data_IF_745750484172
#
_entry.id   IF_745750484172
#
_cell.length_a   1.000
_cell.length_b   1.000
_cell.length_c   1.000
_cell.angle_alpha   90.00
_cell.angle_beta   90.00
_cell.angle_gamma   90.00
#
_symmetry.space_group_name_H-M   'P 1'
#
loop_
_entity.id
_entity.type
_entity.pdbx_description
1 polymer ?
2 non-polymer ?
3 water ?
#
# COMPACT_ATOMS: atom_id res chain seq x y z
N UNK A 7 9.25 -13.05 -8.67
CA UNK A 7 8.11 -13.54 -7.89
C UNK A 7 6.98 -12.55 -8.04
N UNK A 8 5.75 -13.06 -8.06
CA UNK A 8 4.59 -12.20 -8.26
C UNK A 8 4.29 -11.34 -7.03
N UNK A 9 3.84 -10.11 -7.30
CA UNK A 9 3.30 -9.22 -6.29
C UNK A 9 2.04 -9.80 -5.66
N UNK A 10 1.96 -9.71 -4.33
CA UNK A 10 0.74 -10.07 -3.62
C UNK A 10 0.15 -8.84 -2.94
N UNK A 11 -1.16 -8.87 -2.73
CA UNK A 11 -1.87 -7.75 -2.09
C UNK A 11 -2.56 -8.24 -0.82
N UNK A 12 -2.66 -7.37 0.17
CA UNK A 12 -3.32 -7.74 1.42
C UNK A 12 -3.83 -6.50 2.15
N UNK A 13 -4.99 -6.66 2.78
CA UNK A 13 -5.59 -5.55 3.51
C UNK A 13 -4.68 -5.13 4.66
N UNK A 14 -4.71 -3.84 4.97
CA UNK A 14 -3.90 -3.31 6.05
C UNK A 14 -4.50 -1.99 6.52
N UNK A 15 -4.04 -1.55 7.68
CA UNK A 15 -4.47 -0.31 8.30
C UNK A 15 -3.53 0.82 7.93
N UNK A 16 -4.10 1.99 7.66
CA UNK A 16 -3.31 3.17 7.32
C UNK A 16 -4.00 4.38 7.92
N UNK A 17 -3.27 5.48 8.02
CA UNK A 17 -3.80 6.69 8.63
C UNK A 17 -3.04 7.94 8.26
N UNK A 18 -3.67 9.08 8.52
CA UNK A 18 -3.00 10.36 8.30
C UNK A 18 -2.00 10.66 9.40
N UNK A 19 -2.11 9.97 10.53
CA UNK A 19 -1.12 9.95 11.59
C UNK A 19 -1.07 8.53 12.13
N UNK A 20 -0.04 8.24 12.92
CA UNK A 20 0.09 6.88 13.41
C UNK A 20 -1.09 6.49 14.31
N UNK A 21 -1.53 7.39 15.18
CA UNK A 21 -2.65 7.02 16.09
C UNK A 21 -3.93 6.80 15.30
N UNK A 22 -4.04 7.35 14.10
CA UNK A 22 -5.25 7.21 13.27
C UNK A 22 -5.33 5.86 12.53
N UNK A 23 -4.37 4.97 12.70
CA UNK A 23 -4.33 3.63 12.05
C UNK A 23 -4.98 2.56 12.95
N UNK A 24 -6.26 2.26 12.75
CA UNK A 24 -6.88 1.21 13.59
C UNK A 24 -7.61 0.18 12.72
N UNK A 25 -8.39 0.62 11.75
CA UNK A 25 -9.11 -0.37 10.91
C UNK A 25 -8.39 -0.52 9.58
N UNK A 26 -8.68 -1.60 8.87
CA UNK A 26 -8.11 -1.88 7.55
C UNK A 26 -8.80 -1.07 6.46
N UNK A 27 -8.10 -0.07 5.92
CA UNK A 27 -8.65 0.85 4.94
C UNK A 27 -7.68 1.11 3.78
N UNK A 28 -6.86 0.12 3.44
CA UNK A 28 -5.98 0.20 2.28
C UNK A 28 -5.59 -1.21 1.89
N UNK A 29 -4.93 -1.33 0.73
CA UNK A 29 -4.37 -2.59 0.27
C UNK A 29 -2.87 -2.43 0.13
N UNK A 30 -2.12 -3.34 0.74
CA UNK A 30 -0.67 -3.33 0.64
C UNK A 30 -0.22 -4.28 -0.45
N UNK A 31 0.59 -3.79 -1.38
CA UNK A 31 1.34 -4.70 -2.23
C UNK A 31 2.60 -5.13 -1.49
N UNK A 32 2.88 -6.42 -1.48
CA UNK A 32 4.11 -6.89 -0.86
C UNK A 32 4.74 -7.99 -1.71
N UNK A 33 6.07 -8.05 -1.66
CA UNK A 33 6.90 -9.13 -2.16
C UNK A 33 7.28 -10.05 -1.02
N UNK A 34 7.52 -11.32 -1.35
CA UNK A 34 8.06 -12.28 -0.39
C UNK A 34 9.26 -12.98 -1.00
N UNK A 35 10.36 -13.01 -0.25
CA UNK A 35 11.60 -13.62 -0.70
C UNK A 35 12.26 -14.29 0.50
N UNK A 36 13.56 -14.59 0.33
CA UNK A 36 14.39 -15.13 1.40
C UNK A 36 14.18 -14.39 2.72
N UNK A 37 14.26 -13.06 2.69
CA UNK A 37 14.26 -12.27 3.91
C UNK A 37 12.92 -12.17 4.61
N UNK A 38 11.85 -12.65 3.99
CA UNK A 38 10.51 -12.49 4.53
C UNK A 38 9.61 -11.82 3.52
N UNK A 39 8.69 -10.96 3.98
CA UNK A 39 7.87 -10.16 3.08
C UNK A 39 8.21 -8.69 3.24
N UNK A 40 8.25 -7.97 2.12
CA UNK A 40 8.52 -6.54 2.10
C UNK A 40 7.35 -5.84 1.44
N UNK A 41 6.70 -4.93 2.18
CA UNK A 41 5.62 -4.12 1.64
C UNK A 41 6.20 -3.05 0.72
N UNK A 42 5.64 -2.92 -0.47
CA UNK A 42 6.15 -1.95 -1.43
C UNK A 42 5.30 -0.69 -1.51
N UNK A 43 3.98 -0.80 -1.40
CA UNK A 43 3.13 0.34 -1.68
C UNK A 43 1.76 0.08 -1.10
N UNK A 44 1.01 1.16 -0.95
CA UNK A 44 -0.37 1.07 -0.51
C UNK A 44 -1.27 1.64 -1.59
N UNK A 45 -2.40 0.98 -1.79
CA UNK A 45 -3.47 1.50 -2.62
C UNK A 45 -4.66 1.78 -1.72
N UNK A 46 -5.29 2.94 -1.91
CA UNK A 46 -6.42 3.30 -1.05
C UNK A 46 -7.38 4.23 -1.78
N UNK A 47 -8.62 4.25 -1.28
CA UNK A 47 -9.60 5.25 -1.66
C UNK A 47 -9.39 6.59 -0.94
N UNK A 48 -8.57 6.63 0.11
CA UNK A 48 -8.33 7.83 0.91
C UNK A 48 -7.08 8.56 0.45
N UNK A 49 -7.11 9.90 0.51
CA UNK A 49 -6.07 10.70 -0.13
C UNK A 49 -5.10 11.37 0.83
N UNK A 50 -5.21 11.13 2.13
CA UNK A 50 -4.44 11.86 3.12
C UNK A 50 -3.49 10.96 3.88
N UNK A 51 -3.33 9.71 3.45
CA UNK A 51 -2.63 8.72 4.25
C UNK A 51 -1.16 9.08 4.37
N UNK A 52 -0.60 8.86 5.56
CA UNK A 52 0.80 9.12 5.80
C UNK A 52 1.54 7.93 6.34
N UNK A 53 0.85 6.99 6.97
CA UNK A 53 1.44 5.86 7.66
C UNK A 53 0.63 4.62 7.34
N UNK A 54 1.32 3.51 7.18
CA UNK A 54 0.69 2.21 7.15
C UNK A 54 1.06 1.51 8.44
N UNK A 55 0.18 0.67 8.94
CA UNK A 55 0.42 -0.02 10.20
C UNK A 55 0.23 -1.50 9.99
N UNK A 56 1.20 -2.29 10.43
CA UNK A 56 1.13 -3.73 10.32
C UNK A 56 1.33 -4.39 11.68
N UNK A 57 0.52 -5.52 12.08
CA UNK A 57 0.47 -6.61 13.35
C UNK A 57 1.88 -7.17 13.11
N UNK A 58 2.73 -7.11 14.13
CA UNK A 58 4.06 -7.73 13.99
C UNK A 58 3.83 -9.23 13.88
N UNK A 59 4.64 -9.90 13.06
CA UNK A 59 4.59 -11.38 12.87
C UNK A 59 4.57 -12.10 14.23
N UNK A 60 5.45 -11.70 15.15
CA UNK A 60 5.59 -12.34 16.49
C UNK A 60 4.51 -11.91 17.49
N UNK A 61 3.49 -11.15 17.09
CA UNK A 61 2.41 -10.70 18.00
C UNK A 61 2.89 -9.82 19.14
N UNK A 62 3.99 -9.11 18.98
CA UNK A 62 4.52 -8.26 20.06
C UNK A 62 4.03 -6.82 19.88
N UNK A 63 3.26 -6.53 18.83
CA UNK A 63 2.78 -5.15 18.66
C UNK A 63 2.54 -4.73 17.21
N UNK A 64 2.99 -3.53 16.83
CA UNK A 64 2.72 -2.98 15.48
C UNK A 64 3.89 -2.19 14.87
N UNK A 65 4.02 -2.27 13.54
CA UNK A 65 5.03 -1.55 12.76
C UNK A 65 4.36 -0.37 12.06
N UNK A 66 5.02 0.78 12.05
CA UNK A 66 4.54 1.92 11.28
C UNK A 66 5.50 2.16 10.13
N UNK A 67 4.96 2.19 8.91
CA UNK A 67 5.77 2.37 7.71
C UNK A 67 5.41 3.70 7.06
N UNK A 68 6.41 4.54 6.85
CA UNK A 68 6.16 5.87 6.31
C UNK A 68 5.83 5.81 4.82
N UNK A 69 4.86 6.62 4.41
CA UNK A 69 4.43 6.65 3.02
C UNK A 69 4.92 7.91 2.33
N UNK A 70 5.08 7.81 1.02
CA UNK A 70 5.29 8.96 0.16
C UNK A 70 3.94 9.60 -0.19
N UNK A 71 3.94 10.85 -0.64
CA UNK A 71 2.72 11.45 -1.22
C UNK A 71 2.16 10.60 -2.35
N UNK A 72 0.83 10.46 -2.44
CA UNK A 72 0.25 9.49 -3.37
C UNK A 72 0.28 9.98 -4.81
N UNK A 73 0.24 9.01 -5.73
CA UNK A 73 -0.09 9.25 -7.12
C UNK A 73 -1.58 8.99 -7.32
N UNK A 74 -2.25 9.91 -8.00
CA UNK A 74 -3.66 9.75 -8.30
C UNK A 74 -3.85 9.05 -9.64
N UNK A 75 -4.82 8.15 -9.70
CA UNK A 75 -5.20 7.60 -11.00
C UNK A 75 -6.67 7.22 -10.97
N UNK A 76 -7.29 7.21 -12.14
CA UNK A 76 -8.72 6.99 -12.29
C UNK A 76 -8.97 5.56 -12.75
N UNK A 77 -9.98 4.91 -12.19
CA UNK A 77 -10.44 3.64 -12.71
C UNK A 77 -11.94 3.69 -12.95
N UNK A 78 -12.40 2.91 -13.92
CA UNK A 78 -13.83 2.73 -14.11
C UNK A 78 -14.34 1.67 -13.16
N UNK A 79 -15.59 1.80 -12.78
CA UNK A 79 -16.23 0.80 -11.94
C UNK A 79 -17.61 0.58 -12.53
N UNK A 80 -18.37 -0.41 -12.07
CA UNK A 80 -19.79 -0.47 -12.48
C UNK A 80 -20.56 0.81 -12.21
N UNK A 81 -20.16 1.60 -11.21
CA UNK A 81 -20.84 2.86 -10.89
C UNK A 81 -20.20 4.07 -11.57
N UNK A 82 -19.19 3.87 -12.41
CA UNK A 82 -18.53 4.98 -13.07
C UNK A 82 -17.11 5.19 -12.57
N UNK A 83 -16.53 6.35 -12.90
CA UNK A 83 -15.13 6.60 -12.55
C UNK A 83 -14.93 6.82 -11.06
N UNK A 84 -13.68 6.63 -10.65
CA UNK A 84 -13.30 6.73 -9.25
C UNK A 84 -11.79 6.93 -9.17
N UNK A 85 -11.36 7.89 -8.36
CA UNK A 85 -9.94 8.15 -8.18
C UNK A 85 -9.42 7.26 -7.06
N UNK A 86 -8.24 6.68 -7.26
CA UNK A 86 -7.58 5.89 -6.24
C UNK A 86 -6.18 6.47 -6.05
N UNK A 87 -5.61 6.20 -4.88
CA UNK A 87 -4.35 6.79 -4.46
C UNK A 87 -3.33 5.69 -4.19
N UNK A 88 -2.17 5.80 -4.83
CA UNK A 88 -1.08 4.84 -4.73
C UNK A 88 0.06 5.47 -3.93
N UNK A 89 0.35 4.90 -2.78
CA UNK A 89 1.41 5.42 -1.93
C UNK A 89 2.58 4.44 -1.97
N UNK A 90 3.71 4.84 -2.54
CA UNK A 90 4.92 4.04 -2.38
C UNK A 90 5.46 4.21 -0.96
N UNK A 91 5.99 3.11 -0.41
CA UNK A 91 6.78 3.18 0.81
C UNK A 91 7.90 4.18 0.62
N UNK A 92 8.19 4.97 1.64
CA UNK A 92 9.21 6.00 1.49
C UNK A 92 10.56 5.38 1.16
N UNK A 93 11.26 5.98 0.21
CA UNK A 93 12.54 5.45 -0.22
C UNK A 93 12.48 4.19 -1.05
N UNK A 94 11.37 3.90 -1.72
CA UNK A 94 11.27 2.66 -2.47
C UNK A 94 12.11 2.74 -3.74
N UNK A 95 12.84 1.67 -4.06
CA UNK A 95 13.73 1.78 -5.21
C UNK A 95 12.92 1.69 -6.52
N UNK A 96 13.61 1.87 -7.64
CA UNK A 96 12.88 2.02 -8.90
C UNK A 96 12.34 0.69 -9.41
N UNK A 97 13.10 -0.38 -9.24
CA UNK A 97 12.62 -1.70 -9.63
C UNK A 97 11.28 -2.02 -8.95
N UNK A 98 11.20 -1.78 -7.65
CA UNK A 98 9.96 -2.07 -6.93
C UNK A 98 8.86 -1.10 -7.31
N UNK A 99 9.19 0.18 -7.52
CA UNK A 99 8.19 1.11 -8.04
C UNK A 99 7.58 0.56 -9.32
N UNK A 100 8.44 0.18 -10.27
CA UNK A 100 7.98 -0.40 -11.52
C UNK A 100 7.07 -1.60 -11.32
N UNK A 101 7.43 -2.50 -10.41
CA UNK A 101 6.64 -3.72 -10.25
C UNK A 101 5.22 -3.40 -9.80
N UNK A 102 5.09 -2.45 -8.86
CA UNK A 102 3.78 -2.01 -8.40
C UNK A 102 3.01 -1.39 -9.55
N UNK A 103 3.66 -0.49 -10.29
CA UNK A 103 3.01 0.23 -11.38
C UNK A 103 2.55 -0.73 -12.47
N UNK A 104 3.37 -1.74 -12.79
CA UNK A 104 2.99 -2.68 -13.84
C UNK A 104 1.91 -3.65 -13.39
N UNK A 105 2.01 -4.12 -12.15
CA UNK A 105 0.94 -4.90 -11.54
C UNK A 105 -0.38 -4.13 -11.50
N UNK A 106 -0.32 -2.85 -11.12
CA UNK A 106 -1.53 -2.05 -10.99
C UNK A 106 -2.19 -1.82 -12.34
N UNK A 107 -1.45 -1.21 -13.27
CA UNK A 107 -2.01 -0.93 -14.58
C UNK A 107 -2.48 -2.21 -15.27
N UNK A 108 -1.78 -3.33 -15.05
CA UNK A 108 -2.20 -4.58 -15.67
C UNK A 108 -3.58 -4.98 -15.19
N UNK A 109 -3.71 -5.26 -13.89
CA UNK A 109 -4.99 -5.69 -13.36
C UNK A 109 -6.08 -4.68 -13.68
N UNK A 110 -5.76 -3.38 -13.64
CA UNK A 110 -6.79 -2.37 -13.87
C UNK A 110 -6.48 -1.50 -15.08
X LIG B 1 8.57 -14.99 15.44
X LIG B 1 7.53 -14.25 14.72
X LIG B 1 9.66 -14.07 15.73
X LIG B 1 9.09 -16.05 14.57
X LIG B 1 8.03 -15.57 16.66
X LIG C 1 0.80 10.72 15.95
X LIG C 1 -0.47 10.04 16.23
X LIG C 1 0.53 12.14 15.69
X LIG C 1 1.46 10.11 14.79
X LIG C 1 1.68 10.61 17.12
#
# INVERSE_FOLDING_TARGET
NNELSPVALRQMSCAAGTTQTACTDDNALAYYNTTKGGRFVLALLSDLQDLKWARFPKSDGTGTIYTELEPPCRFVTDTPKGPKVKYLYFIKGLNNLNRGMVLGSLAATVRLQ
SO4 S O1 O2 O3 O4
SO4 S O1 O2 O3 O4
#
